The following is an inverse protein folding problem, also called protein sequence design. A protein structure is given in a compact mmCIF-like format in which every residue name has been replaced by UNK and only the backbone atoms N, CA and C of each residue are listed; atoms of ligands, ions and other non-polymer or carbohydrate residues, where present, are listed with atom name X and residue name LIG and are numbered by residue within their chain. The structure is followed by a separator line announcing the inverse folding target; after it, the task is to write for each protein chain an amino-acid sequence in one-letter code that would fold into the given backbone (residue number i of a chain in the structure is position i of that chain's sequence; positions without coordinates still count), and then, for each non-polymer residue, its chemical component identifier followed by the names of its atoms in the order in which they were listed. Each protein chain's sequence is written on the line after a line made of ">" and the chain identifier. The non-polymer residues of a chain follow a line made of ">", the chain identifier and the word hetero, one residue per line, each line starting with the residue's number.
data_IF_764696073461
#
_entry.id   IF_764696073461
#
_cell.length_a   1.000
_cell.length_b   1.000
_cell.length_c   1.000
_cell.angle_alpha   90.00
_cell.angle_beta   90.00
_cell.angle_gamma   90.00
#
_symmetry.space_group_name_H-M   'P 1'
#
loop_
_entity.id
_entity.type
_entity.pdbx_description
1 polymer ?
#
# COMPACT_ATOMS: atom_id res chain seq x y z
N UNK A 1 6.11 18.08 0.99
CA UNK A 1 5.48 16.46 0.92
C UNK A 1 4.31 16.75 2.04
N UNK A 2 3.10 15.74 2.04
CA UNK A 2 2.37 15.57 3.08
C UNK A 2 2.42 13.79 3.14
N UNK A 3 2.60 13.55 4.61
CA UNK A 3 2.92 12.55 5.18
C UNK A 3 1.69 12.05 5.08
N UNK A 4 1.20 10.73 5.01
CA UNK A 4 0.01 9.73 5.03
C UNK A 4 -0.24 8.69 6.10
N UNK A 5 0.87 8.29 6.77
CA UNK A 5 0.92 7.05 8.01
C UNK A 5 -0.34 7.24 8.78
N UNK A 6 -0.86 6.14 9.12
CA UNK A 6 -1.85 6.00 9.40
C UNK A 6 -3.15 6.04 8.56
N UNK A 7 -3.27 6.66 7.39
CA UNK A 7 -4.13 6.81 6.60
C UNK A 7 -4.64 5.48 5.79
N UNK A 8 -6.06 4.91 5.50
CA UNK A 8 -6.29 4.28 4.64
C UNK A 8 -6.78 4.20 3.15
N UNK A 9 -5.91 4.16 1.67
CA UNK A 9 -6.88 4.37 0.87
C UNK A 9 -7.20 3.44 -0.27
N UNK A 10 -8.87 3.33 -0.78
CA UNK A 10 -8.42 2.68 -1.58
C UNK A 10 -8.41 3.13 -3.33
N UNK A 11 -7.92 2.35 -3.78
CA UNK A 11 -7.49 2.66 -5.26
C UNK A 11 -8.20 1.74 -6.24
N UNK A 12 -9.20 2.22 -7.35
CA UNK A 12 -9.69 1.17 -8.29
C UNK A 12 -9.16 1.65 -9.60
N UNK A 13 -8.83 0.76 -10.45
CA UNK A 13 -8.32 0.74 -11.40
C UNK A 13 -6.85 1.11 -11.43
N UNK A 14 -6.19 0.23 -9.92
CA UNK A 14 -5.13 0.34 -9.80
C UNK A 14 -3.82 -0.76 -10.74
N UNK A 15 -4.49 -1.74 -11.43
CA UNK A 15 -3.20 -2.83 -12.10
C UNK A 15 -2.95 -2.06 -13.30
N UNK A 16 -2.93 -0.91 -13.43
CA UNK A 16 -2.00 -0.57 -14.96
C UNK A 16 -1.90 1.38 -14.70
N UNK A 17 -1.65 1.83 -15.43
CA UNK A 17 -1.46 3.45 -15.74
C UNK A 17 -0.88 4.20 -14.37
N UNK A 18 -2.39 5.27 -14.42
CA UNK A 18 -2.03 6.57 -13.52
C UNK A 18 -2.50 5.68 -12.10
N UNK A 19 -3.34 4.62 -11.83
CA UNK A 19 -3.96 3.87 -11.03
C UNK A 19 -2.92 3.48 -10.35
N UNK A 20 -2.24 2.89 -10.88
CA UNK A 20 -0.61 2.10 -10.19
C UNK A 20 -0.01 3.12 -9.74
N UNK A 21 0.20 4.01 -10.45
CA UNK A 21 1.10 5.38 -10.16
C UNK A 21 0.79 5.96 -8.72
N UNK A 22 -0.59 5.94 -8.35
CA UNK A 22 -1.09 6.65 -7.43
C UNK A 22 -1.13 6.29 -6.00
N UNK A 23 -1.20 4.17 -6.92
CA UNK A 23 -1.46 3.44 -5.50
C UNK A 23 0.42 3.38 -5.00
N UNK A 24 1.30 3.75 -5.89
CA UNK A 24 2.68 3.55 -5.17
C UNK A 24 3.03 4.64 -4.65
N UNK A 25 2.52 6.13 -5.31
CA UNK A 25 2.96 6.73 -4.55
C UNK A 25 2.10 7.56 -3.10
N UNK A 26 1.26 7.10 -2.85
CA UNK A 26 0.43 6.87 -1.70
C UNK A 26 1.25 6.06 -0.78
N UNK A 27 1.22 4.73 -1.34
CA UNK A 27 2.30 3.80 -0.03
C UNK A 27 3.42 4.41 0.24
N UNK A 28 4.21 4.79 -0.48
CA UNK A 28 5.59 5.96 -0.47
C UNK A 28 5.53 6.76 0.61
N UNK A 29 4.24 7.31 0.23
CA UNK A 29 4.32 8.77 1.41
C UNK A 29 2.87 8.05 3.05
N UNK A 30 3.18 6.71 3.05
CA UNK A 30 3.61 5.40 4.62
C UNK A 30 2.12 5.47 4.63
N UNK A 31 0.67 5.67 3.46
CA UNK A 31 -0.78 4.96 3.67
C UNK A 31 -0.61 3.81 3.16
N UNK A 32 -1.49 3.42 4.49
CA UNK A 32 -2.34 1.36 3.80
C UNK A 32 -3.27 1.86 2.78
N UNK A 33 -2.60 0.73 1.72
CA UNK A 33 -3.24 1.13 0.25
C UNK A 33 -3.93 -0.03 -0.31
N UNK A 34 -5.14 -0.13 -0.64
CA UNK A 34 -6.27 -1.17 -1.15
C UNK A 34 -6.22 -1.07 -2.72
N UNK A 35 -5.68 -1.84 -3.35
CA UNK A 35 -5.92 -1.75 -4.72
C UNK A 35 -7.11 -2.82 -5.26
N UNK A 36 -7.54 -2.59 -6.18
CA UNK A 36 -9.02 -2.89 -6.83
C UNK A 36 -8.59 -2.89 -8.88
N UNK A 37 -9.01 -4.22 -9.27
CA UNK A 37 -9.10 -3.94 -10.66
C UNK A 37 -10.02 -5.85 -10.93
N UNK A 38 -10.14 -5.46 -12.20
CA UNK A 38 -10.81 -6.64 -12.63
C UNK A 38 -10.07 -7.37 -12.84
N UNK A 39 -9.13 -7.72 -13.49
CA UNK A 39 -7.62 -8.58 -13.89
C UNK A 39 -6.87 -9.31 -13.03
N UNK A 40 -6.79 -10.56 -12.03
CA UNK A 40 -6.28 -10.90 -11.22
C UNK A 40 -4.62 -11.40 -11.81
N UNK A 41 -4.92 -11.71 -12.35
CA UNK A 41 -3.82 -12.37 -13.56
C UNK A 41 -2.79 -11.57 -13.90
N UNK A 42 -3.38 -9.99 -13.72
CA UNK A 42 -1.83 -8.82 -14.24
C UNK A 42 -1.43 -8.22 -12.59
N UNK A 43 -0.49 -9.46 -12.67
CA UNK A 43 0.23 -9.17 -11.29
C UNK A 43 0.63 -8.07 -10.80
N UNK A 44 -0.28 -7.67 -10.14
CA UNK A 44 0.60 -6.30 -9.21
C UNK A 44 1.66 -7.24 -8.48
N UNK A 45 2.62 -6.71 -9.11
CA UNK A 45 4.01 -7.52 -7.82
C UNK A 45 3.65 -7.24 -6.65
N UNK A 46 3.07 -8.23 -5.83
CA UNK A 46 2.23 -7.46 -4.47
C UNK A 46 3.35 -7.27 -3.61
N UNK A 47 3.68 -5.77 -4.03
CA UNK A 47 4.63 -4.96 -3.09
C UNK A 47 4.35 -5.46 -1.78
N UNK A 48 4.10 -5.95 -0.95
CA UNK A 48 3.90 -5.52 0.66
C UNK A 48 5.02 -5.34 1.36
N UNK A 49 5.19 -3.95 1.74
CA UNK A 49 6.05 -3.29 2.41
C UNK A 49 5.77 -3.74 4.19
N UNK A 50 4.26 -4.29 4.25
CA UNK A 50 3.99 -5.02 5.38
C UNK A 50 4.50 -6.69 6.07
N UNK A 51 4.43 -6.79 5.06
CA UNK A 51 5.34 -8.03 5.47
C UNK A 51 6.69 -7.92 6.35
N UNK A 52 7.48 -6.76 5.85
CA UNK A 52 8.90 -6.52 6.84
C UNK A 52 8.43 -5.51 7.85
N UNK A 53 7.63 -4.85 7.60
CA UNK A 53 7.24 -3.59 8.55
C UNK A 53 6.20 -3.61 9.52
N UNK A 54 5.16 -4.79 9.30
CA UNK A 54 4.71 -5.65 10.09
C UNK A 54 5.05 -6.27 11.30
N UNK A 55 6.09 -7.15 10.72
CA UNK A 55 6.60 -7.73 11.40
C UNK A 55 7.68 -6.95 12.30
N UNK A 56 8.23 -5.89 11.73
CA UNK A 56 9.10 -5.02 12.89
C UNK A 56 8.44 -4.31 13.53
N UNK A 57 7.05 -3.55 13.40
CA UNK A 57 6.20 -2.97 14.29
C UNK A 57 5.54 -4.16 15.13
N UNK A 58 5.36 -5.39 15.14
CA UNK A 58 5.24 -6.15 16.02
C UNK A 58 6.21 -6.55 16.84
N UNK A 59 7.61 -6.33 16.69
CA UNK A 59 8.79 -6.74 17.47
C UNK A 59 9.09 -5.16 18.38
N UNK A 60 8.71 -4.44 18.00
CA UNK A 60 9.12 -2.90 18.76
C UNK A 60 7.73 -2.58 19.60
N UNK A 61 6.98 -3.52 19.88
CA UNK A 61 6.42 -3.05 21.36
C UNK A 61 5.46 -2.19 21.47
N UNK A 62 5.51 -1.33 20.06
CA UNK A 62 4.51 0.02 20.05
C UNK A 62 2.80 0.08 19.92
N UNK A 63 2.27 -1.13 20.47
CA UNK A 63 1.17 -1.21 19.99
C UNK A 63 0.41 -1.27 21.16
N UNK A 64 0.54 -0.44 22.75
CA UNK A 64 -0.52 0.27 23.14
C UNK A 64 -0.91 1.48 23.16
#
# INVERSE_FOLDING_TARGET
>A
MTDLKGKTALVTGSTSGIGKATAIGLAARGAHVLVVGRNVNHEPKMWSPRSKAAEAARRSGSLR
#
